data_IF_065375425978
#
_entry.id   IF_065375425978
#
_cell.length_a   1.000
_cell.length_b   1.000
_cell.length_c   1.000
_cell.angle_alpha   90.00
_cell.angle_beta   90.00
_cell.angle_gamma   90.00
#
_symmetry.space_group_name_H-M   'P 1'
#
loop_
_entity.id
_entity.type
_entity.pdbx_description
1 polymer ?
#
# COMPACT_ATOMS: atom_id res chain seq x y z
N UNK A 1 7.76 14.91 4.75
CA UNK A 1 8.12 13.32 5.29
C UNK A 1 5.97 12.43 4.64
N UNK A 2 6.15 11.60 3.89
CA UNK A 2 5.39 10.54 4.00
C UNK A 2 5.35 9.48 5.07
N UNK A 3 4.25 8.63 5.64
CA UNK A 3 3.96 7.60 6.19
C UNK A 3 3.03 6.88 5.54
N UNK A 4 3.17 5.38 6.14
CA UNK A 4 2.43 4.35 5.46
C UNK A 4 2.64 2.76 6.03
N UNK A 5 2.07 2.10 5.63
CA UNK A 5 2.27 0.92 5.87
C UNK A 5 2.57 -0.67 4.77
N UNK A 6 3.27 -1.10 4.76
CA UNK A 6 3.21 -2.55 4.32
C UNK A 6 2.81 -3.95 5.09
N UNK A 7 1.97 -4.39 4.22
CA UNK A 7 1.77 -6.02 5.47
C UNK A 7 3.20 -6.65 4.33
N UNK A 8 3.50 -7.28 5.21
CA UNK A 8 4.93 -8.21 4.82
C UNK A 8 4.53 -9.30 3.75
N UNK A 9 3.22 -9.82 4.05
CA UNK A 9 2.46 -10.83 3.28
C UNK A 9 2.31 -10.32 2.08
N UNK A 10 2.05 -9.37 1.68
CA UNK A 10 1.89 -8.54 0.39
C UNK A 10 2.95 -8.63 -0.56
N UNK A 11 4.28 -8.89 0.19
CA UNK A 11 5.10 -8.88 -1.06
C UNK A 11 5.89 -10.02 -2.08
N UNK A 12 6.09 -10.27 -2.82
CA UNK A 12 6.54 -11.57 -3.73
C UNK A 12 7.65 -11.95 -3.02
N UNK A 13 7.42 -13.25 -2.30
CA UNK A 13 8.13 -14.33 -1.78
C UNK A 13 9.52 -14.27 -2.75
N UNK A 14 10.63 -13.75 -2.49
CA UNK A 14 12.16 -14.03 -2.92
C UNK A 14 12.22 -12.00 -3.59
N UNK A 15 11.41 -10.92 -3.45
CA UNK A 15 11.23 -9.92 -3.43
C UNK A 15 11.77 -9.16 -2.12
N UNK A 16 12.75 -8.22 -2.52
CA UNK A 16 13.27 -7.46 -1.66
C UNK A 16 13.20 -6.09 -1.97
N UNK A 17 12.76 -5.14 -0.91
CA UNK A 17 12.80 -3.65 -0.49
C UNK A 17 14.02 -2.95 0.18
N UNK A 18 15.19 -2.98 -0.37
CA UNK A 18 16.44 -2.72 -0.35
C UNK A 18 16.47 -1.60 -0.57
N UNK A 19 16.16 -0.53 -1.80
CA UNK A 19 17.06 0.58 -2.41
C UNK A 19 16.38 1.80 -1.77
N UNK A 20 15.61 1.81 -0.66
CA UNK A 20 14.63 3.09 -0.10
C UNK A 20 14.98 2.49 1.33
N UNK A 21 15.61 3.92 1.54
CA UNK A 21 16.07 3.80 3.21
C UNK A 21 14.29 3.84 4.22
N UNK A 22 14.11 3.29 4.88
CA UNK A 22 12.62 2.96 5.22
C UNK A 22 12.63 3.65 7.31
N UNK A 23 12.34 4.61 7.66
CA UNK A 23 12.59 4.72 8.79
C UNK A 23 11.22 4.07 9.64
N UNK A 24 11.24 2.16 10.38
CA UNK A 24 9.91 1.72 10.67
C UNK A 24 9.58 1.90 11.86
N UNK A 25 8.75 2.63 12.37
CA UNK A 25 7.33 3.20 13.32
C UNK A 25 7.40 2.17 14.36
N UNK A 26 7.09 0.97 13.71
CA UNK A 26 6.08 -0.42 14.38
C UNK A 26 5.80 -1.64 13.73
N UNK A 27 5.96 -2.59 13.91
CA UNK A 27 5.61 -3.63 13.85
C UNK A 27 5.03 -4.94 14.10
N UNK A 28 3.73 -5.05 13.91
CA UNK A 28 2.36 -5.19 14.37
C UNK A 28 2.20 -7.19 13.92
N UNK A 29 2.05 -7.79 14.58
CA UNK A 29 1.02 -8.86 14.09
C UNK A 29 -0.01 -9.18 14.60
N UNK A 30 -0.82 -9.08 13.06
CA UNK A 30 -2.78 -8.97 13.77
C UNK A 30 -3.23 -10.02 12.99
N UNK A 31 -4.42 -10.27 13.58
CA UNK A 31 -5.61 -11.10 13.23
C UNK A 31 -6.02 -10.32 12.36
N UNK A 32 -6.88 -10.95 10.80
CA UNK A 32 -7.99 -9.88 10.15
C UNK A 32 -8.89 -10.69 9.86
N UNK A 33 -10.19 -10.35 10.31
CA UNK A 33 -11.61 -10.31 10.02
C UNK A 33 -11.71 -9.72 8.19
N UNK A 34 -11.60 -10.72 7.68
CA UNK A 34 -11.82 -10.17 6.00
C UNK A 34 -10.68 -10.54 5.33
N UNK A 35 -9.97 -10.96 5.46
CA UNK A 35 -9.50 -11.54 4.50
C UNK A 35 -9.79 -12.09 3.32
N UNK A 36 -9.51 -12.47 2.03
CA UNK A 36 -9.80 -12.56 1.20
C UNK A 36 -9.42 -14.41 0.88
N UNK A 37 -9.35 -15.38 0.29
CA UNK A 37 -9.21 -17.04 0.36
C UNK A 37 -7.81 -16.80 -0.40
N UNK A 38 -6.89 -15.42 -0.77
CA UNK A 38 -5.82 -15.80 -1.63
C UNK A 38 -4.74 -14.87 -0.44
N UNK A 39 -5.53 -14.22 0.89
CA UNK A 39 -4.88 -13.71 1.33
C UNK A 39 -4.89 -14.55 2.89
N UNK A 40 -3.49 -14.41 4.02
CA UNK A 40 -3.30 -15.03 5.27
C UNK A 40 -4.22 -14.75 6.01
N UNK A 41 -4.54 -15.17 7.27
CA UNK A 41 -5.60 -14.63 8.43
C UNK A 41 -4.96 -13.56 9.00
N UNK A 42 -3.40 -14.42 8.94
CA UNK A 42 -2.42 -13.41 10.26
C UNK A 42 -2.10 -12.34 9.37
N UNK A 43 -1.87 -11.23 9.30
CA UNK A 43 -0.91 -9.85 8.76
C UNK A 43 0.43 -10.01 9.27
N UNK A 44 1.53 -9.13 8.87
CA UNK A 44 2.78 -8.81 9.28
C UNK A 44 2.27 -7.28 9.20
N UNK A 45 2.32 -6.30 10.27
CA UNK A 45 2.12 -4.82 9.13
C UNK A 45 3.48 -4.08 9.88
N UNK A 46 3.91 -3.34 8.73
CA UNK A 46 5.28 -2.08 8.99
C UNK A 46 4.49 -1.04 8.69
N UNK A 47 4.32 -0.38 10.04
CA UNK A 47 4.37 0.77 9.96
C UNK A 47 5.71 1.83 9.48
N UNK A 48 6.09 2.68 8.42
CA UNK A 48 7.19 3.04 8.37
C UNK A 48 7.05 5.04 8.02
N UNK A 49 8.23 5.73 7.88
CA UNK A 49 7.99 6.89 7.24
C UNK A 49 9.41 7.12 6.62
N UNK A 50 9.21 7.76 5.57
CA UNK A 50 10.11 7.84 4.40
C UNK A 50 10.17 9.07 3.73
N UNK A 51 11.55 9.87 3.71
CA UNK A 51 11.40 11.25 3.00
C UNK A 51 11.05 11.53 1.68
N UNK A 52 10.69 12.93 1.67
CA UNK A 52 9.67 13.17 0.15
C UNK A 52 10.82 12.81 -1.04
N UNK A 53 12.07 12.66 -1.17
CA UNK A 53 13.10 12.29 -2.27
C UNK A 53 12.92 11.14 -2.39
N UNK A 54 12.18 10.50 -1.55
CA UNK A 54 12.31 8.74 -2.03
C UNK A 54 10.99 8.11 -1.98
N UNK A 55 9.73 9.11 -2.07
CA UNK A 55 8.18 8.61 -2.16
C UNK A 55 8.15 8.49 -3.73
N UNK A 56 8.56 8.67 -4.93
CA UNK A 56 8.82 7.97 -6.50
C UNK A 56 9.10 6.90 -6.22
N UNK A 57 10.68 7.05 -5.86
CA UNK A 57 11.20 5.66 -5.83
C UNK A 57 10.87 4.41 -4.64
N UNK A 58 10.07 4.63 -3.84
CA UNK A 58 9.33 3.78 -2.88
C UNK A 58 7.88 3.53 -3.98
N UNK A 59 7.48 3.97 -4.11
CA UNK A 59 6.21 3.67 -4.93
C UNK A 59 6.49 3.18 -6.40
N UNK A 60 7.80 3.01 -6.99
CA UNK A 60 8.25 2.21 -8.22
C UNK A 60 8.81 1.11 -7.52
N UNK A 61 9.48 0.67 -6.71
CA UNK A 61 9.92 -0.45 -5.68
C UNK A 61 8.36 -1.15 -5.41
N UNK A 62 7.75 -0.68 -5.08
CA UNK A 62 6.21 -1.41 -4.13
C UNK A 62 5.50 -2.26 -5.59
N UNK A 63 5.39 -1.36 -6.68
CA UNK A 63 4.72 -2.01 -7.83
C UNK A 63 5.87 -3.12 -8.23
N UNK A 64 6.73 -3.35 -8.15
CA UNK A 64 7.68 -4.18 -8.67
C UNK A 64 7.51 -5.01 -8.06
N UNK A 65 7.33 -5.30 -6.49
CA UNK A 65 7.42 -6.46 -5.50
C UNK A 65 6.35 -6.90 -5.05
N UNK A 66 5.06 -5.56 -4.95
CA UNK A 66 3.73 -6.49 -4.78
C UNK A 66 3.16 -7.53 -5.30
N UNK A 67 2.61 -8.72 -4.18
CA UNK A 67 2.05 -10.05 -4.94
C UNK A 67 0.69 -9.37 -5.65
N UNK A 68 0.45 -10.76 -6.31
CA UNK A 68 -1.02 -10.04 -6.60
C UNK A 68 -1.63 -11.65 -6.56
N UNK A 69 -3.16 -11.89 -6.69
CA UNK A 69 -4.05 -10.35 -6.65
C UNK A 69 -4.53 -9.79 -5.25
N UNK A 70 -5.00 -9.15 -5.17
CA UNK A 70 -5.57 -8.63 -4.14
C UNK A 70 -4.69 -7.43 -2.71
N UNK A 71 -3.94 -7.26 -3.30
CA UNK A 71 -2.49 -6.25 -2.76
C UNK A 71 -2.40 -4.51 -2.58
N UNK A 72 -2.29 -4.07 -2.09
CA UNK A 72 -2.25 -2.36 -2.15
C UNK A 72 -1.16 -2.47 -1.32
N UNK A 73 -0.46 -1.15 -1.13
CA UNK A 73 0.03 -0.10 -0.11
C UNK A 73 -0.32 1.01 -0.26
N UNK A 74 -0.48 2.06 0.61
CA UNK A 74 -0.68 3.33 0.51
C UNK A 74 0.39 3.97 1.67
N UNK A 75 0.84 4.81 1.44
CA UNK A 75 1.25 6.10 1.78
C UNK A 75 1.01 7.55 1.58
N UNK A 76 1.15 8.39 2.62
CA UNK A 76 0.82 9.68 2.76
C UNK A 76 1.49 10.96 3.19
N UNK A 77 1.78 12.09 2.82
CA UNK A 77 1.86 13.00 3.43
C UNK A 77 0.92 13.58 3.73
N UNK A 78 0.81 15.45 4.00
CA UNK A 78 -0.36 16.12 4.25
C UNK A 78 -0.50 16.95 2.99
N UNK A 79 0.65 16.71 1.60
CA UNK A 79 -0.35 17.19 0.33
C UNK A 79 -0.76 16.01 -0.62
N UNK A 80 -0.63 14.89 -0.36
CA UNK A 80 -0.63 14.25 -1.31
C UNK A 80 -0.67 12.07 -0.87
N UNK A 81 -0.93 11.76 -2.07
CA UNK A 81 -1.46 10.08 -1.35
C UNK A 81 -1.15 9.38 -2.71
N UNK A 82 -0.45 8.25 -2.10
CA UNK A 82 0.22 6.62 -2.69
C UNK A 82 -0.59 6.16 -2.58
N UNK A 83 -1.24 5.55 -3.72
CA UNK A 83 -1.71 3.74 -3.44
C UNK A 83 -1.11 3.11 -4.46
N UNK A 84 -0.59 2.36 -4.14
CA UNK A 84 0.46 1.09 -4.68
C UNK A 84 -0.29 -0.21 -4.85
N UNK A 85 -0.47 -0.31 -6.49
CA UNK A 85 -1.07 -1.82 -6.63
C UNK A 85 0.36 -2.45 -7.02
N UNK A 86 0.14 -4.09 -7.61
CA UNK A 86 1.39 -4.32 -8.33
C UNK A 86 1.51 -4.05 -9.67
N UNK A 87 2.31 -3.36 -10.22
CA UNK A 87 2.99 -2.94 -11.44
C UNK A 87 1.92 -1.64 -11.88
N UNK A 88 1.15 -0.66 -10.70
CA UNK A 88 0.13 0.50 -11.01
C UNK A 88 0.54 1.00 -9.51
N UNK A 89 0.80 2.47 -10.43
CA UNK A 89 0.58 3.66 -8.79
C UNK A 89 -0.16 4.30 -9.17
N UNK A 90 -1.42 5.09 -8.09
CA UNK A 90 -2.20 6.21 -8.10
C UNK A 90 -1.25 7.07 -7.17
N UNK A 91 -1.23 8.48 -7.68
CA UNK A 91 -0.88 9.03 -7.08
C UNK A 91 -1.62 10.98 -7.40
N UNK A 92 -2.32 10.86 -6.08
CA UNK A 92 -3.53 12.30 -6.20
C UNK A 92 -3.27 13.14 -5.31
N UNK A 93 -3.58 14.65 -5.06
CA UNK A 93 -3.73 15.65 -4.03
C UNK A 93 -4.13 15.09 -3.20
N UNK A 94 -4.41 15.55 -2.01
CA UNK A 94 -5.34 14.95 -0.56
C UNK A 94 -6.70 15.99 -0.48
N UNK A 95 -7.21 15.18 -0.69
CA UNK A 95 -8.81 15.76 -0.98
C UNK A 95 -9.48 15.38 -2.35
N UNK A 96 -8.24 15.50 -3.64
CA UNK A 96 -9.18 14.89 -4.53
C UNK A 96 -9.41 13.17 -4.90
N UNK A 97 -11.29 13.90 -4.48
CA UNK A 97 -12.13 12.79 -5.07
C UNK A 97 -12.16 12.15 -5.67
N UNK A 98 -11.93 12.69 -7.18
CA UNK A 98 -11.58 11.82 -8.46
C UNK A 98 -10.23 10.58 -8.56
N UNK A 99 -9.39 11.33 -8.05
CA UNK A 99 -8.27 10.66 -7.83
C UNK A 99 -8.50 8.97 -7.03
N UNK A 100 -8.51 9.24 -5.77
CA UNK A 100 -8.99 8.37 -5.06
C UNK A 100 -10.53 7.47 -5.36
N UNK A 101 -11.25 7.71 -6.01
CA UNK A 101 -11.84 6.82 -7.06
C UNK A 101 -11.85 6.48 -8.31
N UNK A 102 -10.66 6.60 -8.68
CA UNK A 102 -9.71 6.46 -9.32
C UNK A 102 -8.79 4.87 -9.27
N UNK A 103 -8.22 4.84 -7.73
CA UNK A 103 -7.84 3.99 -7.32
C UNK A 103 -8.72 2.95 -7.06
N UNK A 104 -9.52 3.65 -6.43
CA UNK A 104 -10.54 2.45 -5.69
C UNK A 104 -11.61 1.46 -7.09
N UNK A 105 -11.50 2.14 -7.84
CA UNK A 105 -11.88 1.85 -9.27
C UNK A 105 -10.88 0.62 -9.61
N UNK A 106 -9.66 0.35 -9.48
CA UNK A 106 -9.12 -0.69 -9.86
C UNK A 106 -8.84 -1.51 -8.71
N UNK A 107 -8.60 -1.15 -7.62
CA UNK A 107 -8.60 -1.68 -6.71
C UNK A 107 -9.84 -2.89 -6.49
N UNK A 108 -10.62 -2.54 -6.93
CA UNK A 108 -12.40 -3.31 -7.08
C UNK A 108 -12.10 -4.58 -7.94
N UNK A 109 -11.10 -3.96 -9.21
CA UNK A 109 -10.78 -5.25 -10.78
C UNK A 109 -9.90 -5.56 -10.00
N UNK A 110 -9.12 -5.37 -9.48
CA UNK A 110 -7.91 -6.22 -8.33
C UNK A 110 -8.63 -7.76 -7.12
N UNK A 111 -10.14 -7.50 -7.13
CA UNK A 111 -10.95 -8.33 -6.22
C UNK A 111 -10.46 -7.83 -4.60
N UNK A 112 -9.91 -6.86 -4.59
CA UNK A 112 -10.13 -6.53 -3.14
C UNK A 112 -11.25 -5.82 -2.69
N UNK A 113 -11.74 -6.37 -1.28
CA UNK A 113 -13.00 -6.10 -0.86
C UNK A 113 -13.08 -4.60 -0.53
N UNK A 114 -14.69 -4.45 -0.01
CA UNK A 114 -14.72 -3.10 -0.12
C UNK A 114 -14.52 -2.51 1.13
N UNK A 115 -14.61 -3.04 2.41
CA UNK A 115 -14.24 -2.60 3.70
C UNK A 115 -12.70 -2.19 3.12
N UNK A 116 -11.97 -2.51 2.21
CA UNK A 116 -10.21 -2.48 2.60
C UNK A 116 -10.16 -0.90 1.49
N UNK A 117 -10.92 -0.54 0.96
CA UNK A 117 -10.84 0.16 0.21
C UNK A 117 -11.98 1.37 0.00
N UNK A 118 -12.98 1.10 1.36
CA UNK A 118 -13.43 2.31 2.14
C UNK A 118 -13.21 3.49 2.55
N UNK A 119 -11.98 3.93 1.98
CA UNK A 119 -10.89 5.19 2.56
C UNK A 119 -11.95 6.90 2.40
N UNK A 120 -11.90 7.69 3.05
CA UNK A 120 -12.98 8.81 2.95
C UNK A 120 -12.15 10.33 2.84
N UNK A 121 -10.54 10.07 3.45
CA UNK A 121 -9.62 11.14 3.54
C UNK A 121 -8.79 11.38 2.41
#
# INVERSE_FOLDING_TARGET
MFSGAIIVESLRVGSSLGDVPLHVRKVARVEVTGATADQPAVWTILEFEVEDRYAEPLAENLQAVLDRPGWYADFHDEREVFVVFPGRCFRYPRGDEHGRAEAQAHGRELGIPEPQLDWTD
#
